data_IF_798777753966
#
_entry.id   IF_798777753966
#
_cell.length_a   1.000
_cell.length_b   1.000
_cell.length_c   1.000
_cell.angle_alpha   90.00
_cell.angle_beta   90.00
_cell.angle_gamma   90.00
#
_symmetry.space_group_name_H-M   'P 1'
#
loop_
_entity.id
_entity.type
_entity.pdbx_description
1 polymer ?
#
# COMPACT_ATOMS: atom_id res chain seq x y z
N UNK A 1 5.03 -14.13 -17.85
CA UNK A 1 6.45 -13.67 -16.52
C UNK A 1 6.00 -12.34 -17.83
N UNK A 2 6.66 -11.67 -18.79
CA UNK A 2 6.51 -10.61 -19.52
C UNK A 2 5.38 -9.80 -19.55
N UNK A 3 4.18 -10.52 -20.04
CA UNK A 3 3.04 -9.63 -19.98
C UNK A 3 2.95 -9.34 -18.87
N UNK A 4 3.36 -9.98 -17.21
CA UNK A 4 2.82 -9.59 -16.45
C UNK A 4 3.99 -8.11 -15.96
N UNK A 5 5.02 -8.32 -16.32
CA UNK A 5 5.81 -7.07 -16.05
C UNK A 5 5.26 -6.13 -16.68
N UNK A 6 4.98 -6.36 -18.14
CA UNK A 6 4.87 -4.88 -18.73
C UNK A 6 3.34 -4.47 -18.43
N UNK A 7 2.06 -5.01 -18.05
CA UNK A 7 0.66 -4.37 -17.67
C UNK A 7 1.81 -3.98 -15.78
N UNK A 8 2.75 -4.69 -15.00
CA UNK A 8 2.71 -3.95 -13.53
C UNK A 8 3.32 -2.45 -14.29
N UNK A 9 4.22 -2.34 -15.15
CA UNK A 9 4.86 -1.14 -15.31
C UNK A 9 4.55 -0.07 -16.46
N UNK A 10 3.33 -0.36 -17.27
CA UNK A 10 2.58 0.36 -18.50
C UNK A 10 0.96 0.68 -17.80
N UNK A 11 0.67 -0.13 -16.87
CA UNK A 11 -0.90 0.16 -16.37
C UNK A 11 -0.72 0.85 -15.09
N UNK A 12 -0.43 -0.49 -13.95
CA UNK A 12 -0.16 -0.85 -12.88
C UNK A 12 0.36 0.84 -12.05
N UNK A 13 1.55 0.50 -12.24
CA UNK A 13 2.59 1.64 -11.52
C UNK A 13 2.17 3.19 -12.17
N UNK A 14 1.93 3.10 -14.08
CA UNK A 14 0.98 4.11 -14.68
C UNK A 14 0.02 4.68 -14.00
N UNK A 15 -0.84 4.06 -13.16
CA UNK A 15 -2.12 4.42 -12.33
C UNK A 15 -1.85 4.59 -10.97
N UNK A 16 -0.69 4.37 -10.67
CA UNK A 16 -0.46 4.77 -9.10
C UNK A 16 0.66 5.88 -8.88
N UNK A 17 1.40 5.99 -9.54
CA UNK A 17 2.08 7.21 -10.17
C UNK A 17 1.86 8.80 -10.09
N UNK A 18 0.55 8.71 -10.60
CA UNK A 18 -0.49 9.69 -10.91
C UNK A 18 0.29 10.79 -12.75
N UNK A 19 1.59 10.15 -12.85
CA UNK A 19 2.05 11.14 -13.85
C UNK A 19 1.69 10.79 -15.24
N UNK A 20 2.03 12.44 -15.63
CA UNK A 20 1.64 12.43 -17.14
C UNK A 20 2.79 12.13 -18.07
N UNK A 21 3.94 11.21 -17.72
CA UNK A 21 5.36 10.86 -18.38
C UNK A 21 4.39 9.42 -18.71
N UNK A 22 4.87 9.21 -19.65
CA UNK A 22 4.47 7.65 -20.16
C UNK A 22 5.49 6.53 -20.22
N UNK A 23 5.09 6.09 -19.13
CA UNK A 23 5.83 4.73 -18.75
C UNK A 23 5.89 3.70 -19.54
N UNK A 24 7.02 2.48 -20.05
CA UNK A 24 7.59 2.02 -20.61
C UNK A 24 8.34 0.91 -20.53
N UNK A 25 7.78 -0.39 -20.95
CA UNK A 25 8.69 -1.66 -20.30
C UNK A 25 9.64 -2.21 -21.71
N UNK A 26 10.60 -1.55 -21.65
CA UNK A 26 11.53 -1.86 -22.63
C UNK A 26 12.42 -2.36 -21.70
N UNK A 27 12.86 -3.35 -21.81
CA UNK A 27 14.58 -4.01 -21.58
C UNK A 27 15.95 -3.51 -22.25
N UNK A 28 15.96 -3.17 -23.51
CA UNK A 28 17.13 -2.79 -23.75
C UNK A 28 17.21 -1.42 -23.84
N UNK A 29 16.51 -0.50 -22.90
CA UNK A 29 17.03 0.67 -22.40
C UNK A 29 18.07 0.16 -21.33
N UNK A 30 18.36 -0.95 -20.96
CA UNK A 30 19.21 -1.33 -20.04
C UNK A 30 20.53 -2.15 -20.50
N UNK A 31 20.29 -2.61 -21.63
CA UNK A 31 21.58 -3.05 -22.56
C UNK A 31 22.66 -2.71 -22.27
N UNK A 32 22.92 -1.48 -22.51
CA UNK A 32 24.08 -0.48 -22.34
C UNK A 32 24.49 -0.26 -20.52
N UNK A 33 23.42 -0.68 -19.71
CA UNK A 33 24.12 0.19 -18.56
C UNK A 33 24.28 -0.69 -17.63
N UNK A 34 25.01 -0.62 -16.49
CA UNK A 34 25.85 -1.49 -15.68
C UNK A 34 24.33 -1.43 -14.42
N UNK A 35 23.50 -2.78 -14.67
CA UNK A 35 22.65 -3.34 -14.04
C UNK A 35 22.65 -4.77 -13.76
N UNK A 36 22.12 -5.49 -12.50
CA UNK A 36 21.99 -6.59 -12.10
C UNK A 36 20.82 -7.33 -11.72
N UNK A 37 20.76 -8.01 -13.04
CA UNK A 37 20.00 -9.23 -13.59
C UNK A 37 19.27 -9.79 -12.24
N UNK A 38 19.22 -9.46 -10.89
CA UNK A 38 18.93 -10.36 -9.86
C UNK A 38 18.18 -9.24 -8.75
N UNK A 39 17.31 -10.10 -7.93
CA UNK A 39 16.25 -9.11 -6.96
C UNK A 39 16.15 -10.17 -5.47
N UNK A 40 16.56 -9.50 -4.65
CA UNK A 40 16.44 -9.82 -3.35
C UNK A 40 15.04 -9.22 -2.36
N UNK A 41 13.88 -9.73 -2.26
CA UNK A 41 12.47 -9.05 -1.25
C UNK A 41 13.30 -8.72 0.08
N UNK A 42 12.95 -7.19 0.22
CA UNK A 42 13.75 -6.90 1.23
C UNK A 42 12.18 -6.89 2.33
N UNK A 43 12.79 -7.13 3.19
CA UNK A 43 11.58 -7.41 4.05
C UNK A 43 10.72 -6.12 4.96
N UNK A 44 11.26 -5.26 4.61
CA UNK A 44 10.53 -3.24 4.52
C UNK A 44 9.37 -3.32 3.32
N UNK A 45 10.26 -3.70 2.42
CA UNK A 45 9.46 -3.81 1.02
C UNK A 45 7.95 -4.31 1.08
N UNK A 46 8.20 -5.52 2.04
CA UNK A 46 6.53 -6.25 2.42
C UNK A 46 5.81 -5.30 3.02
N UNK A 47 6.25 -4.87 4.33
CA UNK A 47 5.92 -3.92 5.42
C UNK A 47 5.17 -2.63 4.65
N UNK A 48 5.86 -2.24 3.83
CA UNK A 48 5.74 -0.77 2.96
C UNK A 48 4.79 -1.25 1.80
N UNK A 49 4.06 -2.24 1.52
CA UNK A 49 3.22 -3.30 0.50
C UNK A 49 1.84 -3.26 1.23
N UNK A 50 1.60 -3.41 2.45
CA UNK A 50 0.41 -3.22 3.50
C UNK A 50 -0.82 -2.23 2.75
N UNK A 51 -1.06 -2.37 1.62
CA UNK A 51 -2.09 -1.50 1.70
C UNK A 51 -3.34 -1.92 1.61
N UNK A 52 -3.81 -2.33 3.12
CA UNK A 52 -5.41 -2.57 3.19
C UNK A 52 -6.35 -1.29 3.16
N UNK A 53 -5.89 -0.13 3.26
CA UNK A 53 -6.90 1.19 3.24
C UNK A 53 -7.48 1.17 1.84
N UNK A 54 -6.51 0.44 0.92
CA UNK A 54 -7.63 0.24 -0.45
C UNK A 54 -9.01 -0.57 -0.23
N UNK A 55 -8.75 -1.54 0.89
CA UNK A 55 -10.25 -2.35 0.75
C UNK A 55 -11.56 -1.62 1.32
N UNK A 56 -12.49 -2.04 0.51
CA UNK A 56 -14.16 -0.64 0.79
C UNK A 56 -14.77 -0.83 2.52
N UNK A 57 -15.80 -0.50 2.63
CA UNK A 57 -16.78 -1.05 3.55
C UNK A 57 -17.63 -2.39 3.20
N UNK A 58 -17.87 -2.66 2.28
CA UNK A 58 -18.50 -3.89 1.60
C UNK A 58 -18.06 -3.62 -0.01
N UNK A 59 -18.85 -4.97 -0.69
CA UNK A 59 -18.17 -5.67 -1.96
C UNK A 59 -19.36 -5.28 -2.53
N UNK A 60 -19.59 -4.34 -3.90
CA UNK A 60 -20.26 -4.60 -4.57
C UNK A 60 -19.60 -4.93 -5.98
N UNK A 61 -20.96 -6.11 -6.43
CA UNK A 61 -21.09 -6.95 -7.45
C UNK A 61 -22.07 -6.95 -7.55
N UNK A 62 -22.60 -6.44 -9.28
CA UNK A 62 -23.70 -6.38 -9.94
C UNK A 62 -24.47 -5.32 -9.01
N UNK A 63 -25.86 -5.98 -8.60
CA UNK A 63 -27.12 -5.54 -7.46
C UNK A 63 -27.06 -5.54 -6.17
N UNK A 64 -25.69 -6.51 -5.86
CA UNK A 64 -25.35 -7.35 -4.63
C UNK A 64 -24.50 -6.82 -3.70
N UNK A 65 -25.00 -6.01 -2.45
CA UNK A 65 -23.98 -5.48 -1.70
C UNK A 65 -23.48 -6.77 -0.58
N UNK A 66 -22.12 -6.62 -0.50
CA UNK A 66 -21.20 -8.05 0.18
C UNK A 66 -20.78 -7.39 1.41
N UNK A 67 -21.19 -7.91 2.50
CA UNK A 67 -20.13 -7.78 4.03
C UNK A 67 -19.28 -8.28 3.53
N UNK A 68 -18.20 -8.25 4.75
CA UNK A 68 -16.92 -8.69 4.77
C UNK A 68 -17.51 -10.64 5.19
N UNK A 69 -17.98 -10.47 6.00
CA UNK A 69 -18.61 -12.25 6.85
C UNK A 69 -19.02 -13.02 5.19
N UNK A 70 -19.53 -12.00 4.53
CA UNK A 70 -20.31 -12.83 2.95
C UNK A 70 -19.65 -13.27 1.56
N UNK A 71 -18.35 -12.24 1.96
CA UNK A 71 -17.23 -12.34 0.82
C UNK A 71 -16.48 -13.08 1.11
N UNK A 72 -15.78 -12.62 2.30
CA UNK A 72 -14.39 -13.61 2.63
C UNK A 72 -14.90 -14.83 2.64
N UNK A 73 -13.63 -15.74 2.30
CA UNK A 73 -13.99 -17.04 1.64
C UNK A 73 -15.04 -18.06 1.13
N UNK A 74 -15.82 -16.98 0.77
CA UNK A 74 -16.97 -17.35 -0.40
C UNK A 74 -16.49 -18.07 -1.60
N UNK A 75 -16.95 -18.87 -1.86
CA UNK A 75 -16.32 -20.17 -2.89
C UNK A 75 -17.26 -20.13 -4.31
N UNK A 76 -18.70 -19.43 -4.06
CA UNK A 76 -19.50 -19.20 -4.75
C UNK A 76 -19.97 -17.65 -5.70
N UNK A 77 -19.01 -16.69 -5.07
CA UNK A 77 -19.22 -15.23 -5.60
C UNK A 77 -18.51 -15.83 -7.30
N UNK A 78 -17.71 -16.25 -7.32
CA UNK A 78 -17.24 -16.43 -8.76
C UNK A 78 -18.16 -17.21 -9.68
N UNK A 79 -18.23 -18.23 -9.26
CA UNK A 79 -18.89 -19.01 -9.97
C UNK A 79 -20.63 -18.69 -10.38
N UNK A 80 -21.31 -17.41 -9.79
CA UNK A 80 -22.94 -17.05 -9.13
C UNK A 80 -22.32 -15.89 -10.98
N UNK A 81 -21.77 -15.09 -10.31
CA UNK A 81 -21.79 -13.66 -11.03
C UNK A 81 -20.58 -14.00 -12.20
N UNK A 82 -19.81 -14.70 -12.77
CA UNK A 82 -18.98 -14.76 -13.50
C UNK A 82 -17.64 -13.87 -13.38
N UNK A 83 -16.66 -14.26 -14.42
CA UNK A 83 -16.00 -13.29 -14.06
C UNK A 83 -16.24 -11.78 -14.63
N UNK A 84 -16.95 -11.52 -16.19
CA UNK A 84 -16.88 -10.40 -16.52
C UNK A 84 -17.85 -9.81 -15.66
N UNK A 85 -18.57 -10.27 -15.04
CA UNK A 85 -19.69 -9.17 -13.93
C UNK A 85 -18.73 -9.11 -12.77
N UNK A 86 -17.63 -9.25 -12.39
CA UNK A 86 -16.45 -8.86 -11.10
C UNK A 86 -16.19 -8.08 -11.77
N UNK A 87 -15.02 -8.15 -12.78
CA UNK A 87 -14.19 -7.45 -13.13
C UNK A 87 -14.95 -6.19 -13.48
N UNK A 88 -16.21 -5.76 -13.81
CA UNK A 88 -16.70 -4.54 -14.35
C UNK A 88 -17.27 -4.11 -13.00
N UNK A 89 -17.82 -4.83 -11.70
CA UNK A 89 -18.28 -4.31 -10.36
C UNK A 89 -16.66 -3.85 -10.52
N UNK A 90 -15.55 -4.51 -9.68
CA UNK A 90 -14.95 -3.90 -9.12
C UNK A 90 -13.78 -2.89 -10.38
N UNK A 91 -14.20 -2.74 -11.10
CA UNK A 91 -13.37 -1.66 -11.94
C UNK A 91 -14.45 -0.30 -11.59
N UNK A 92 -15.76 -0.20 -11.25
CA UNK A 92 -16.56 0.83 -11.43
C UNK A 92 -16.65 0.98 -9.84
N UNK A 93 -16.17 -0.25 -8.53
CA UNK A 93 -15.96 0.53 -7.18
C UNK A 93 -14.90 1.04 -7.27
N UNK A 94 -14.59 2.53 -6.41
CA UNK A 94 -13.40 3.07 -6.15
C UNK A 94 -13.00 2.20 -4.60
N UNK A 95 -11.43 2.65 -4.91
CA UNK A 95 -10.76 1.48 -3.42
C UNK A 95 -10.21 3.51 -2.24
N UNK A 96 -9.94 3.08 -1.37
CA UNK A 96 -9.57 3.65 -0.22
C UNK A 96 -8.73 4.17 -0.12
N UNK A 97 -8.46 5.58 0.12
CA UNK A 97 -6.96 5.90 -0.05
C UNK A 97 -5.99 5.19 1.02
N UNK A 98 -4.69 5.12 0.29
CA UNK A 98 -3.55 4.48 1.36
C UNK A 98 -2.85 5.18 2.33
N UNK A 99 -2.61 6.65 2.02
CA UNK A 99 -1.83 7.78 2.88
C UNK A 99 -2.60 8.92 3.77
N UNK A 100 -2.81 8.76 4.54
CA UNK A 100 -3.26 10.34 5.79
C UNK A 100 -4.07 9.93 6.66
N UNK A 101 -3.95 8.75 6.99
CA UNK A 101 -4.03 8.04 8.39
C UNK A 101 -5.72 7.34 8.21
N UNK A 102 -6.33 6.56 9.69
CA UNK A 102 -7.50 6.48 9.59
C UNK A 102 -8.58 5.68 8.78
N UNK A 103 -8.19 5.14 7.85
CA UNK A 103 -8.54 4.61 6.44
C UNK A 103 -8.60 3.36 6.85
N UNK A 104 -8.09 2.32 7.43
CA UNK A 104 -8.10 0.83 7.76
C UNK A 104 -9.15 0.47 7.86
N UNK A 105 -9.91 -0.48 7.55
CA UNK A 105 -11.63 -1.09 7.76
C UNK A 105 -11.37 -1.51 8.94
N UNK A 106 -12.46 -1.61 10.13
CA UNK A 106 -12.92 -2.09 11.13
C UNK A 106 -12.19 -3.88 11.00
N UNK A 107 -12.83 -4.79 9.86
CA UNK A 107 -13.24 -6.04 9.96
C UNK A 107 -11.40 -6.80 9.71
N UNK A 108 -10.39 -5.56 8.92
CA UNK A 108 -9.02 -6.44 8.81
C UNK A 108 -7.82 -5.13 9.77
N UNK A 109 -8.34 -4.20 10.24
CA UNK A 109 -7.67 -3.60 11.36
C UNK A 109 -6.57 -4.07 11.94
N UNK A 110 -6.78 -5.58 12.75
CA UNK A 110 -5.56 -6.43 12.89
C UNK A 110 -4.20 -6.37 12.59
N UNK A 111 -4.69 -6.73 11.12
CA UNK A 111 -3.73 -7.23 10.53
C UNK A 111 -2.67 -5.72 10.49
N UNK A 112 -3.50 -4.73 10.46
CA UNK A 112 -2.10 -3.46 10.54
C UNK A 112 -1.72 -3.46 11.64
N UNK A 113 -2.19 -3.99 13.37
CA UNK A 113 -1.66 -3.81 14.19
C UNK A 113 -0.81 -4.89 14.32
N UNK A 114 -0.54 -6.21 13.90
CA UNK A 114 0.63 -7.20 13.72
C UNK A 114 1.52 -7.05 12.72
N UNK A 115 1.09 -5.83 11.74
CA UNK A 115 2.36 -5.37 11.08
C UNK A 115 3.16 -4.56 11.77
N UNK A 116 2.50 -3.99 12.78
CA UNK A 116 3.28 -3.02 13.94
C UNK A 116 4.42 -4.09 14.53
N UNK A 117 3.67 -4.63 15.57
CA UNK A 117 4.07 -5.94 16.46
C UNK A 117 5.45 -6.54 15.43
N UNK A 118 5.24 -6.44 14.00
CA UNK A 118 6.26 -7.71 13.41
C UNK A 118 7.55 -6.64 13.10
N UNK A 119 6.85 -5.03 12.73
CA UNK A 119 8.47 -4.67 12.77
C UNK A 119 9.35 -4.14 13.76
N UNK A 120 8.61 -4.32 15.40
CA UNK A 120 8.97 -4.10 16.12
C UNK A 120 9.97 -5.43 16.39
N UNK A 121 9.45 -6.65 16.48
CA UNK A 121 10.39 -7.58 16.38
C UNK A 121 11.12 -7.91 16.06
N UNK A 122 11.24 -7.82 14.30
CA UNK A 122 12.25 -7.23 13.14
C UNK A 122 13.45 -6.31 13.40
N UNK A 123 12.90 -5.53 14.65
CA UNK A 123 13.92 -4.43 14.77
C UNK A 123 14.39 -3.43 14.12
N UNK A 124 13.24 -2.64 12.98
CA UNK A 124 13.62 -1.72 12.13
C UNK A 124 13.94 -0.53 13.00
N UNK A 125 14.39 0.14 12.06
CA UNK A 125 15.02 1.38 12.32
C UNK A 125 13.86 2.40 11.96
N UNK A 126 13.91 3.75 12.88
CA UNK A 126 12.81 4.68 12.44
C UNK A 126 12.33 5.06 11.26
N UNK A 127 11.58 5.99 11.10
CA UNK A 127 11.21 6.28 9.93
C UNK A 127 12.06 7.08 9.26
N UNK A 128 12.81 8.05 10.18
CA UNK A 128 13.75 9.09 9.80
C UNK A 128 14.64 8.67 9.34
N UNK A 129 15.26 7.67 9.98
CA UNK A 129 16.32 6.45 9.37
C UNK A 129 16.63 5.96 8.49
N UNK A 130 15.04 5.76 7.54
CA UNK A 130 14.73 5.18 6.85
C UNK A 130 14.50 6.27 5.43
N UNK A 131 13.83 7.42 5.96
CA UNK A 131 14.07 8.41 4.87
C UNK A 131 15.19 8.55 5.05
N UNK A 132 16.37 9.12 5.68
CA UNK A 132 18.16 9.61 5.46
C UNK A 132 18.58 8.04 4.74
N UNK A 133 18.13 6.83 4.99
CA UNK A 133 18.62 6.22 3.94
C UNK A 133 18.28 6.41 2.37
N UNK A 134 17.05 6.69 2.21
CA UNK A 134 16.56 7.21 0.82
C UNK A 134 16.82 8.16 0.18
N UNK A 135 17.74 8.92 0.67
CA UNK A 135 17.83 10.29 0.63
C UNK A 135 17.01 11.31 0.94
N UNK A 136 16.00 10.92 1.52
CA UNK A 136 15.20 12.02 1.84
C UNK A 136 15.46 12.91 2.74
N UNK A 137 14.97 13.86 3.22
CA UNK A 137 14.99 15.02 4.49
C UNK A 137 14.06 14.51 5.90
N UNK A 138 15.15 14.05 6.44
CA UNK A 138 14.22 13.53 8.09
C UNK A 138 12.77 14.72 8.36
N UNK A 139 11.94 14.53 8.96
CA UNK A 139 10.87 14.79 9.39
C UNK A 139 11.78 15.83 10.60
N UNK A 140 11.02 17.07 10.87
CA UNK A 140 11.58 17.62 11.85
C UNK A 140 10.84 17.81 13.15
N UNK A 141 9.17 17.81 13.02
CA UNK A 141 8.30 17.48 14.03
C UNK A 141 7.06 16.52 13.61
N UNK A 142 6.10 16.50 14.26
CA UNK A 142 4.74 15.43 13.92
C UNK A 142 4.13 16.18 13.23
N UNK A 143 4.25 17.39 13.24
CA UNK A 143 3.37 18.38 12.06
C UNK A 143 3.72 18.56 10.80
N UNK A 144 4.99 18.68 10.97
CA UNK A 144 6.05 18.32 9.19
C UNK A 144 5.70 16.51 8.65
N UNK A 145 5.48 15.51 9.56
CA UNK A 145 4.84 14.30 9.38
C UNK A 145 2.90 14.31 8.63
N UNK A 146 2.67 14.99 9.36
CA UNK A 146 0.67 14.71 9.04
C UNK A 146 0.69 15.39 8.13
N UNK A 147 1.14 16.76 8.34
CA UNK A 147 0.27 18.10 7.56
C UNK A 147 -0.77 18.36 8.32
N UNK A 148 -0.80 18.30 9.62
CA UNK A 148 -2.09 18.67 10.27
C UNK A 148 -1.55 18.53 11.92
N UNK A 149 -2.84 18.87 12.90
CA UNK A 149 -2.25 19.29 14.02
C UNK A 149 -3.10 18.19 15.10
N UNK A 150 -3.90 17.09 15.01
CA UNK A 150 -4.62 16.38 15.43
C UNK A 150 -3.85 15.01 15.78
N UNK A 151 -3.59 14.48 14.92
CA UNK A 151 -3.26 13.30 14.70
C UNK A 151 -1.24 13.64 15.34
N UNK A 152 -0.79 15.15 14.58
CA UNK A 152 0.59 15.20 15.39
C UNK A 152 0.72 15.38 16.63
N UNK A 153 -0.33 15.89 17.13
CA UNK A 153 -0.10 16.05 19.05
C UNK A 153 -0.44 14.91 19.39
N UNK A 154 -1.18 13.56 18.73
CA UNK A 154 -1.52 12.23 19.56
C UNK A 154 -0.39 11.68 19.13
N UNK A 155 0.34 11.42 18.09
CA UNK A 155 1.26 10.97 17.91
C UNK A 155 2.85 11.01 19.10
N UNK A 156 3.14 12.62 18.78
CA UNK A 156 3.77 13.58 20.15
C UNK A 156 3.47 12.80 21.44
N UNK A 157 2.57 12.77 22.01
CA UNK A 157 2.21 11.99 22.94
C UNK A 157 2.72 11.07 23.13
N UNK A 158 2.45 10.34 22.41
CA UNK A 158 2.74 8.53 21.88
C UNK A 158 3.98 8.28 22.13
N UNK A 159 4.71 8.73 21.08
CA UNK A 159 6.16 8.74 20.53
C UNK A 159 7.33 9.59 21.30
N UNK A 160 6.80 10.76 21.75
CA UNK A 160 8.10 11.50 22.95
C UNK A 160 8.50 12.29 21.75
N UNK A 161 9.35 11.90 20.93
CA UNK A 161 10.68 12.56 19.24
C UNK A 161 9.89 11.77 18.38
N UNK A 162 9.89 13.05 17.46
CA UNK A 162 9.66 12.40 15.86
C UNK A 162 10.45 11.22 15.34
N UNK A 163 11.98 11.11 15.85
CA UNK A 163 13.05 10.59 14.97
C UNK A 163 12.72 9.25 15.79
N UNK A 164 11.51 8.86 16.80
CA UNK A 164 11.49 7.43 17.18
C UNK A 164 10.37 7.07 16.16
N UNK A 165 9.71 7.68 15.12
CA UNK A 165 8.63 7.23 14.79
C UNK A 165 8.94 5.75 14.19
N UNK A 166 7.99 5.02 14.21
CA UNK A 166 8.00 3.65 13.72
C UNK A 166 7.95 3.40 11.84
N UNK A 167 8.31 2.76 11.15
CA UNK A 167 8.15 2.76 9.73
C UNK A 167 6.49 2.74 9.00
N UNK A 168 6.03 2.17 9.80
CA UNK A 168 4.19 1.68 8.98
C UNK A 168 3.46 2.19 10.10
#
# INVERSE_FOLDING_TARGET
>A
IGETIKIVIEDYVQHLSGYHFKLKFDPELLFNQRFQYQNRIASEFNMLYHWHPLMPDSFQVEKRDYSYKEFIFNTSVMTEHGISSLVESFTNQIAGRVAGGRNVPGPILYVAMKSIEQSRQMRYQSLNAYRKRFSMKPYSSFEDLTGEKEMAALLEEMYGDVDAVELY
#
